data_IF_231735704124
#
_entry.id   IF_231735704124
#
_cell.length_a   1.000
_cell.length_b   1.000
_cell.length_c   1.000
_cell.angle_alpha   90.00
_cell.angle_beta   90.00
_cell.angle_gamma   90.00
#
_symmetry.space_group_name_H-M   'P 1'
#
loop_
_entity.id
_entity.type
_entity.pdbx_description
1 polymer ?
#
# COMPACT_ATOMS: atom_id res chain seq x y z
N UNK A 1 -43.39 -27.24 44.81
CA UNK A 1 -42.82 -26.22 45.05
C UNK A 1 -41.91 -25.20 46.27
N UNK A 2 -41.94 -25.81 47.79
CA UNK A 2 -40.91 -24.50 48.49
C UNK A 2 -39.36 -25.07 47.89
N UNK A 3 -39.51 -26.16 47.43
CA UNK A 3 -38.15 -27.15 47.57
C UNK A 3 -37.40 -26.27 46.10
N UNK A 4 -38.02 -26.18 44.71
CA UNK A 4 -37.72 -25.54 43.42
C UNK A 4 -37.34 -23.87 43.50
N UNK A 5 -38.22 -23.40 44.41
CA UNK A 5 -38.13 -21.63 44.76
C UNK A 5 -36.72 -21.40 45.59
N UNK A 6 -36.29 -22.65 46.50
CA UNK A 6 -35.23 -22.48 47.24
C UNK A 6 -33.99 -23.09 46.29
N UNK A 7 -33.98 -23.45 45.43
CA UNK A 7 -33.16 -24.07 44.77
C UNK A 7 -32.64 -22.79 43.56
N UNK A 8 -33.76 -22.23 43.17
CA UNK A 8 -33.66 -20.82 42.28
C UNK A 8 -32.97 -19.49 43.04
N UNK A 9 -33.45 -19.26 44.31
CA UNK A 9 -32.55 -18.33 44.87
C UNK A 9 -31.54 -18.51 45.54
N UNK A 10 -31.09 -19.75 45.76
CA UNK A 10 -29.95 -20.47 45.91
C UNK A 10 -29.00 -20.22 44.55
N UNK A 11 -29.68 -20.49 43.39
CA UNK A 11 -28.45 -20.23 41.99
C UNK A 11 -28.27 -18.57 41.51
N UNK A 12 -30.06 -17.88 41.73
CA UNK A 12 -29.32 -16.50 41.93
C UNK A 12 -28.46 -16.15 42.90
N UNK A 13 -28.37 -16.37 44.02
CA UNK A 13 -27.24 -15.67 45.37
C UNK A 13 -25.94 -16.00 44.99
N UNK A 14 -25.63 -17.03 43.59
CA UNK A 14 -24.80 -17.99 43.52
C UNK A 14 -24.06 -16.73 42.28
N UNK A 15 -24.93 -16.58 41.60
CA UNK A 15 -24.65 -16.10 39.95
C UNK A 15 -23.79 -14.45 40.38
N UNK A 16 -25.25 -13.81 41.68
CA UNK A 16 -24.86 -12.28 42.18
C UNK A 16 -23.58 -12.32 43.01
N UNK A 17 -23.00 -13.56 43.67
CA UNK A 17 -21.77 -13.58 44.55
C UNK A 17 -20.92 -13.87 43.62
N UNK A 18 -20.27 -13.95 42.03
CA UNK A 18 -19.84 -14.70 41.50
C UNK A 18 -19.26 -13.06 40.98
N UNK A 19 -20.08 -12.03 40.54
CA UNK A 19 -20.03 -11.07 39.68
C UNK A 19 -19.37 -9.78 40.97
N UNK A 20 -19.68 -10.11 41.80
CA UNK A 20 -19.34 -9.07 43.05
C UNK A 20 -17.73 -9.50 43.96
N UNK A 21 -17.87 -10.81 43.63
CA UNK A 21 -16.81 -11.41 44.02
C UNK A 21 -15.46 -10.99 43.51
N UNK A 22 -15.41 -10.99 41.96
CA UNK A 22 -14.46 -10.53 41.47
C UNK A 22 -13.72 -8.93 41.34
N UNK A 23 -14.64 -8.04 42.37
CA UNK A 23 -14.70 -6.92 42.43
C UNK A 23 -14.16 -6.53 43.82
N UNK A 24 -14.35 -7.67 44.73
CA UNK A 24 -13.84 -7.60 46.12
C UNK A 24 -12.53 -6.94 46.75
N UNK A 25 -12.26 -6.32 47.06
CA UNK A 25 -11.29 -6.00 48.17
C UNK A 25 -11.16 -5.65 49.81
N UNK A 26 -9.82 -6.48 49.92
CA UNK A 26 -9.49 -6.49 51.81
C UNK A 26 -9.95 -5.20 52.02
N UNK A 27 -10.15 -5.27 53.46
CA UNK A 27 -10.35 -4.14 54.17
C UNK A 27 -9.68 -2.82 54.03
N UNK A 28 -8.21 -3.28 53.92
CA UNK A 28 -6.90 -2.55 53.25
C UNK A 28 -6.87 -2.24 51.99
N UNK A 29 -7.36 -2.98 51.12
CA UNK A 29 -7.76 -2.78 49.43
C UNK A 29 -9.02 -1.20 49.48
N UNK A 30 -10.02 -1.27 50.23
CA UNK A 30 -10.93 -0.33 49.81
C UNK A 30 -10.44 0.92 50.86
N UNK A 31 -9.49 0.84 51.77
CA UNK A 31 -9.21 1.94 52.00
C UNK A 31 -7.96 2.75 51.19
N UNK A 32 -7.03 1.99 50.41
CA UNK A 32 -6.22 2.30 49.48
C UNK A 32 -7.24 2.59 48.20
N UNK A 33 -8.35 2.28 48.21
CA UNK A 33 -9.32 2.61 46.82
C UNK A 33 -10.26 4.12 47.05
N UNK A 34 -10.51 4.51 48.38
CA UNK A 34 -10.69 5.60 49.01
C UNK A 34 -9.82 6.82 48.91
N UNK A 35 -8.70 6.29 49.68
CA UNK A 35 -7.25 7.40 49.26
C UNK A 35 -7.27 7.80 47.67
N UNK A 36 -7.16 6.89 47.29
CA UNK A 36 -6.47 7.21 45.70
C UNK A 36 -7.68 7.65 44.92
N UNK A 37 -9.15 7.90 45.36
CA UNK A 37 -9.97 8.76 44.60
C UNK A 37 -10.01 9.79 45.22
N UNK A 38 -9.73 9.84 46.72
CA UNK A 38 -9.27 11.79 47.14
C UNK A 38 -8.24 12.50 46.63
N UNK A 39 -7.21 11.30 46.14
CA UNK A 39 -6.30 12.18 45.60
C UNK A 39 -6.09 12.18 44.66
N UNK A 40 -6.98 11.81 43.04
CA UNK A 40 -7.37 11.87 42.12
C UNK A 40 -8.42 13.04 42.01
N UNK A 41 -9.40 13.31 42.86
CA UNK A 41 -10.24 14.51 43.16
C UNK A 41 -10.05 15.88 43.13
N UNK A 42 -8.49 15.50 44.04
CA UNK A 42 -7.59 16.76 44.10
C UNK A 42 -6.58 16.70 43.20
N UNK A 43 -6.61 16.28 41.95
CA UNK A 43 -5.57 16.21 40.94
C UNK A 43 -4.07 16.09 41.45
N UNK A 44 -3.87 15.51 42.44
CA UNK A 44 -2.86 15.17 42.86
C UNK A 44 -3.05 13.61 41.97
N UNK A 45 -2.82 13.21 41.07
CA UNK A 45 -2.37 12.08 39.97
C UNK A 45 -1.11 11.44 40.56
N UNK A 46 0.05 11.91 41.22
CA UNK A 46 1.02 10.86 41.23
C UNK A 46 0.43 9.92 42.76
N UNK A 47 -0.14 10.86 43.88
CA UNK A 47 -0.73 10.14 44.92
C UNK A 47 -1.92 8.80 44.08
N UNK A 48 -2.35 9.52 43.62
CA UNK A 48 -3.54 8.83 43.11
C UNK A 48 -2.98 7.20 42.51
N UNK A 49 -2.57 7.63 41.83
CA UNK A 49 -1.43 6.27 40.80
C UNK A 49 -0.44 5.78 42.12
N UNK A 50 -0.22 5.67 43.16
CA UNK A 50 0.80 4.74 44.22
C UNK A 50 -0.83 4.26 44.68
N UNK A 51 -1.66 4.60 45.27
CA UNK A 51 -2.45 4.15 45.85
C UNK A 51 -3.53 3.54 45.15
N UNK A 52 -4.08 3.30 43.44
CA UNK A 52 -4.39 2.62 42.45
C UNK A 52 -3.51 1.20 42.79
N UNK A 53 -2.50 1.85 42.30
CA UNK A 53 -1.40 0.44 42.36
C UNK A 53 -1.33 -0.45 43.35
N UNK A 54 -1.84 -0.11 44.42
CA UNK A 54 -1.74 -0.56 45.87
C UNK A 54 -3.08 -1.47 45.78
N UNK A 55 -4.27 -0.80 45.16
CA UNK A 55 -5.44 -1.40 45.10
C UNK A 55 -5.41 -2.56 43.97
N UNK A 56 -4.60 -2.37 42.61
CA UNK A 56 -4.16 -3.72 41.86
C UNK A 56 -3.41 -4.48 42.69
N UNK A 57 -2.55 -4.00 43.51
CA UNK A 57 -1.61 -5.65 44.01
C UNK A 57 -2.88 -6.45 45.04
N UNK A 58 -3.74 -5.67 45.53
CA UNK A 58 -5.17 -6.60 46.25
C UNK A 58 -6.13 -7.13 45.69
N UNK A 59 -6.26 -6.50 44.38
CA UNK A 59 -7.29 -7.54 43.22
C UNK A 59 -6.99 -6.73 42.25
N UNK A 60 -5.81 -7.24 41.55
CA UNK A 60 -5.34 -7.39 39.66
C UNK A 60 -6.42 -7.21 38.73
N UNK A 61 -7.26 -7.16 39.04
CA UNK A 61 -8.67 -7.37 38.04
C UNK A 61 -9.71 -6.30 38.78
N UNK A 62 -9.51 -5.19 39.49
CA UNK A 62 -10.54 -4.13 39.87
C UNK A 62 -10.49 -2.96 38.58
N UNK A 63 -11.40 -3.47 37.87
CA UNK A 63 -11.74 -2.44 37.05
C UNK A 63 -11.81 -1.08 37.21
N UNK A 64 -12.08 -0.60 38.29
CA UNK A 64 -12.30 1.10 38.58
C UNK A 64 -10.78 1.47 38.43
N UNK A 65 -10.10 0.90 39.30
CA UNK A 65 -8.15 1.09 39.53
C UNK A 65 -7.63 1.03 38.38
N UNK A 66 -7.75 -0.52 37.54
CA UNK A 66 -7.58 -0.19 35.85
C UNK A 66 -7.64 0.62 35.61
N UNK A 67 -8.92 1.46 35.26
CA UNK A 67 -9.68 2.62 34.47
C UNK A 67 -9.23 3.86 34.76
N UNK A 68 -8.67 3.99 36.28
CA UNK A 68 -8.18 5.23 37.00
C UNK A 68 -7.02 5.57 36.26
N UNK A 69 -6.11 4.09 36.50
CA UNK A 69 -4.72 4.44 36.16
C UNK A 69 -4.83 4.87 34.33
N UNK A 70 -5.57 4.07 33.32
CA UNK A 70 -5.84 4.74 32.29
C UNK A 70 -5.72 5.95 32.35
N UNK A 71 -6.83 6.39 32.82
CA UNK A 71 -6.63 8.02 33.06
C UNK A 71 -5.29 8.84 33.42
N UNK A 72 -5.24 8.32 34.62
CA UNK A 72 -3.78 9.06 34.99
C UNK A 72 -2.53 9.23 33.38
N UNK A 73 -2.38 7.61 32.75
CA UNK A 73 -1.41 7.98 32.23
C UNK A 73 -1.67 8.30 30.49
N UNK A 74 -2.47 8.77 30.82
CA UNK A 74 -3.41 9.60 29.64
C UNK A 74 -2.96 10.95 30.03
N UNK A 75 -3.23 11.50 31.03
CA UNK A 75 -3.09 13.24 31.96
C UNK A 75 -1.66 12.83 31.35
N UNK A 76 -0.83 12.37 31.87
CA UNK A 76 0.71 12.53 32.05
C UNK A 76 1.44 12.26 30.81
N UNK A 77 0.80 11.48 29.55
CA UNK A 77 1.23 11.74 28.59
C UNK A 77 0.99 13.05 27.59
N UNK A 78 0.16 14.04 28.24
CA UNK A 78 -0.30 14.90 27.33
C UNK A 78 1.09 16.20 28.52
N UNK A 79 1.41 15.99 29.41
CA UNK A 79 2.39 17.09 29.87
C UNK A 79 3.56 16.50 30.30
N UNK A 80 4.32 15.25 29.97
CA UNK A 80 5.23 15.04 30.19
C UNK A 80 5.83 14.02 28.58
N UNK A 81 5.79 15.36 27.70
CA UNK A 81 5.93 15.04 26.41
C UNK A 81 7.63 14.12 25.63
N UNK A 82 8.85 14.04 26.80
CA UNK A 82 9.45 13.11 26.19
C UNK A 82 9.32 12.00 26.67
N UNK A 83 8.39 11.45 27.37
CA UNK A 83 7.64 10.22 27.49
C UNK A 83 6.02 9.74 27.22
N UNK A 84 5.73 10.16 26.45
CA UNK A 84 4.36 10.41 26.03
C UNK A 84 4.45 9.46 25.55
N UNK A 85 5.04 8.43 24.56
CA UNK A 85 4.47 7.17 24.23
C UNK A 85 4.77 5.83 25.21
N UNK A 86 5.38 5.98 26.47
CA UNK A 86 5.64 5.02 27.36
C UNK A 86 4.16 5.41 27.93
N UNK A 87 3.85 6.53 28.38
CA UNK A 87 2.16 6.68 28.93
C UNK A 87 1.05 6.14 28.58
N UNK A 88 1.05 6.47 27.07
CA UNK A 88 0.23 5.93 25.74
C UNK A 88 0.18 3.93 25.93
N UNK A 89 1.26 3.88 25.84
CA UNK A 89 1.51 2.50 26.21
C UNK A 89 0.69 1.65 27.15
N UNK A 90 1.12 2.42 28.68
CA UNK A 90 0.58 2.08 29.92
C UNK A 90 -1.04 2.51 29.71
N UNK A 91 -1.42 3.87 29.26
CA UNK A 91 -3.10 3.90 29.48
C UNK A 91 -3.76 2.30 28.19
N UNK A 92 -2.84 2.26 27.32
CA UNK A 92 -3.04 1.22 26.29
C UNK A 92 -3.89 -0.16 27.04
N UNK A 93 -2.28 -0.47 28.01
CA UNK A 93 -2.76 -1.86 28.72
C UNK A 93 -3.66 -2.00 29.30
N UNK A 94 -3.85 -0.36 30.71
CA UNK A 94 -4.39 -0.51 31.41
C UNK A 94 -6.08 -0.95 30.79
N UNK A 95 -6.47 -0.01 30.08
CA UNK A 95 -7.72 0.12 29.47
C UNK A 95 -8.24 -1.40 28.78
N UNK A 96 -7.30 -1.95 28.35
CA UNK A 96 -7.29 -3.40 27.84
C UNK A 96 -7.44 -4.29 28.46
N UNK A 97 -6.87 -4.27 29.57
CA UNK A 97 -6.89 -5.06 30.79
C UNK A 97 -8.73 -5.09 31.48
N UNK A 98 -8.98 -3.36 32.20
CA UNK A 98 -10.55 -2.97 31.82
C UNK A 98 -11.34 -3.23 31.32
N UNK A 99 -11.19 -3.39 30.17
CA UNK A 99 -12.34 -4.05 29.39
C UNK A 99 -12.31 -5.24 29.00
N UNK A 100 -11.02 -6.24 28.93
CA UNK A 100 -11.25 -7.77 28.88
C UNK A 100 -12.08 -8.45 30.28
N UNK A 101 -11.68 -7.80 31.67
CA UNK A 101 -12.18 -7.92 32.93
C UNK A 101 -13.69 -7.57 32.82
N UNK A 102 -14.37 -6.60 32.56
CA UNK A 102 -15.48 -6.09 32.06
C UNK A 102 -16.22 -6.69 31.63
N UNK A 103 -15.72 -7.16 30.19
CA UNK A 103 -16.81 -8.75 29.20
C UNK A 103 -16.84 -9.70 29.74
N UNK A 104 -15.99 -10.17 30.79
CA UNK A 104 -16.21 -11.02 31.57
C UNK A 104 -16.89 -11.26 32.17
N UNK A 105 -18.11 -10.53 32.94
CA UNK A 105 -19.08 -10.17 33.42
C UNK A 105 -20.18 -10.86 33.15
N UNK A 106 -20.86 -11.80 33.92
CA UNK A 106 -21.82 -12.87 33.60
C UNK A 106 -23.01 -12.06 33.17
N UNK A 107 -23.21 -10.83 33.71
CA UNK A 107 -24.30 -10.05 33.10
C UNK A 107 -23.62 -8.56 33.25
N UNK A 108 -24.15 -7.74 32.56
CA UNK A 108 -23.72 -6.34 32.00
C UNK A 108 -24.90 -5.35 32.08
N UNK A 109 -24.62 -4.53 33.75
CA UNK A 109 -25.32 -3.63 33.33
C UNK A 109 -24.97 -2.20 32.67
N UNK A 110 -26.35 -1.42 32.49
CA UNK A 110 -26.07 -0.30 31.43
C UNK A 110 -25.21 1.00 32.17
N UNK A 111 -24.79 0.73 33.28
CA UNK A 111 -23.31 1.53 33.30
C UNK A 111 -22.51 0.90 32.70
N UNK A 112 -21.97 -0.48 32.97
CA UNK A 112 -20.67 -0.89 32.60
C UNK A 112 -20.78 -1.15 31.02
N UNK A 113 -22.26 -1.24 30.23
CA UNK A 113 -21.84 -0.47 28.78
C UNK A 113 -21.15 0.53 28.26
N UNK A 114 -21.92 1.44 29.31
CA UNK A 114 -21.50 3.37 28.85
C UNK A 114 -19.89 3.24 29.33
N UNK A 115 -19.46 2.60 30.55
CA UNK A 115 -18.25 2.41 30.70
C UNK A 115 -17.12 1.59 29.85
N UNK A 116 -17.42 0.59 29.46
CA UNK A 116 -17.12 -0.05 27.97
C UNK A 116 -16.67 0.48 27.04
N UNK A 117 -18.03 1.66 26.31
CA UNK A 117 -17.83 2.13 25.44
C UNK A 117 -16.79 3.29 25.67
N UNK A 118 -16.55 3.83 26.71
CA UNK A 118 -15.74 4.80 27.16
C UNK A 118 -14.35 4.38 27.32
N UNK A 119 -14.33 3.24 27.46
CA UNK A 119 -12.88 3.12 27.74
C UNK A 119 -12.13 2.60 26.68
N UNK A 120 -12.86 1.78 25.54
CA UNK A 120 -12.79 1.46 23.97
C UNK A 120 -12.29 2.63 23.44
N UNK A 121 -13.01 3.47 23.07
CA UNK A 121 -12.67 5.42 22.79
C UNK A 121 -11.17 5.55 23.48
N UNK A 122 -11.10 5.68 24.78
CA UNK A 122 -9.60 5.80 25.56
C UNK A 122 -8.39 4.89 24.85
N UNK A 123 -8.83 3.76 24.75
CA UNK A 123 -7.67 2.67 24.14
C UNK A 123 -7.23 3.25 23.07
N UNK A 124 -8.11 3.43 21.94
CA UNK A 124 -8.35 3.44 20.58
C UNK A 124 -7.28 4.65 20.34
N UNK A 125 -7.71 6.15 21.41
CA UNK A 125 -7.24 7.16 21.58
C UNK A 125 -5.67 7.26 21.98
N UNK A 126 -5.25 6.31 22.91
CA UNK A 126 -4.28 6.05 23.22
C UNK A 126 -3.16 5.57 21.92
N UNK A 127 -3.91 4.21 21.70
CA UNK A 127 -3.34 3.70 20.07
C UNK A 127 -2.50 4.30 19.13
N UNK A 128 -4.05 5.42 18.52
CA UNK A 128 -4.13 6.34 17.59
C UNK A 128 -2.23 7.23 17.99
N UNK A 129 -2.14 8.14 19.27
CA UNK A 129 -1.41 8.50 19.60
C UNK A 129 -0.04 8.25 20.15
N UNK A 130 0.31 6.73 19.91
CA UNK A 130 1.73 5.83 19.42
C UNK A 130 2.02 6.19 18.54
N UNK A 131 0.72 5.65 16.87
CA UNK A 131 0.57 5.57 15.85
C UNK A 131 1.29 6.63 15.40
N UNK A 132 0.78 8.60 15.71
CA UNK A 132 1.30 9.82 15.66
C UNK A 132 2.66 9.88 16.03
N UNK A 133 3.09 9.35 17.00
CA UNK A 133 4.26 10.05 17.31
C UNK A 133 5.77 9.14 16.59
N UNK A 134 4.91 7.83 16.46
CA UNK A 134 6.00 7.02 15.16
C UNK A 134 5.84 8.17 13.59
N UNK A 135 4.92 8.48 13.20
CA UNK A 135 4.85 9.36 11.92
C UNK A 135 5.86 10.44 12.24
N UNK A 136 5.26 11.45 13.77
CA UNK A 136 6.43 12.30 13.70
C UNK A 136 7.74 12.21 13.61
N UNK A 137 8.54 11.03 14.34
CA UNK A 137 9.58 10.49 14.91
C UNK A 137 10.37 10.60 12.89
N UNK A 138 9.72 9.68 12.33
CA UNK A 138 9.44 9.41 11.15
C UNK A 138 10.23 10.39 10.24
N UNK A 139 9.04 12.06 10.24
CA UNK A 139 9.05 13.03 9.52
C UNK A 139 9.89 13.82 10.08
N UNK A 140 11.21 13.75 11.42
CA UNK A 140 12.04 14.51 11.86
C UNK A 140 13.65 13.69 11.50
N UNK A 141 13.00 12.80 10.71
CA UNK A 141 14.35 11.68 9.47
C UNK A 141 15.07 10.71 11.42
N UNK A 142 13.98 10.19 12.31
CA UNK A 142 14.81 9.64 13.45
C UNK A 142 13.98 8.22 13.05
N UNK A 143 14.24 7.49 12.03
CA UNK A 143 14.20 6.40 11.27
C UNK A 143 14.21 5.09 12.61
N UNK A 144 15.07 5.15 13.11
CA UNK A 144 15.44 4.08 13.99
C UNK A 144 14.24 4.06 14.95
N UNK A 145 14.22 5.38 15.76
CA UNK A 145 13.13 5.71 16.78
C UNK A 145 11.43 5.47 16.51
N UNK A 146 10.95 5.84 15.14
CA UNK A 146 10.37 5.50 14.29
C UNK A 146 9.62 4.22 13.63
N UNK A 147 10.89 3.43 13.70
CA UNK A 147 10.66 2.00 13.83
C UNK A 147 10.05 1.24 14.96
N UNK A 148 10.66 1.58 16.25
CA UNK A 148 10.73 1.26 17.29
C UNK A 148 9.06 1.54 17.98
N UNK A 149 8.72 2.46 17.57
CA UNK A 149 7.25 3.21 18.13
C UNK A 149 6.28 2.58 17.14
N UNK A 150 6.83 2.34 15.49
CA UNK A 150 5.56 1.25 14.83
C UNK A 150 5.79 -0.20 15.02
N UNK A 151 6.69 -0.51 15.61
CA UNK A 151 6.80 -1.79 16.15
C UNK A 151 5.99 -2.22 17.77
N UNK A 152 5.69 -1.18 18.68
CA UNK A 152 5.10 -1.42 19.55
C UNK A 152 3.38 -0.82 19.05
N UNK A 153 3.60 -0.34 17.96
CA UNK A 153 1.77 -0.13 17.63
C UNK A 153 1.60 -1.21 17.04
N UNK A 154 2.08 -1.74 16.39
CA UNK A 154 1.85 -3.46 15.45
C UNK A 154 1.53 -4.66 17.11
N UNK A 155 2.34 -4.11 17.65
CA UNK A 155 2.15 -5.24 19.25
C UNK A 155 0.96 -5.17 20.15
N UNK A 156 1.22 -3.74 19.82
CA UNK A 156 -0.33 -3.69 20.84
C UNK A 156 -1.60 -3.96 19.95
N UNK A 157 -1.65 -3.64 18.69
CA UNK A 157 -2.96 -3.80 17.63
C UNK A 157 -2.66 -4.75 16.47
N UNK A 158 -2.41 -6.19 16.80
CA UNK A 158 -1.64 -6.86 15.26
C UNK A 158 -2.76 -6.87 14.14
N UNK A 159 -3.67 -6.48 14.77
CA UNK A 159 -4.91 -6.60 13.11
C UNK A 159 -4.77 -5.67 12.61
N UNK A 160 -3.88 -4.64 12.85
CA UNK A 160 -4.14 -3.04 12.22
C UNK A 160 -3.04 -3.27 11.28
N UNK A 161 -2.76 -3.25 9.67
CA UNK A 161 -1.84 -3.30 8.77
C UNK A 161 -0.97 -1.78 8.66
N UNK A 162 -1.73 -0.75 8.92
CA UNK A 162 -1.15 0.68 9.26
C UNK A 162 0.43 0.43 9.30
N UNK A 163 0.52 0.32 10.49
CA UNK A 163 2.09 -0.30 11.30
C UNK A 163 3.10 -1.32 10.48
N UNK A 164 2.35 -2.11 9.96
CA UNK A 164 2.92 -3.07 9.06
C UNK A 164 3.53 -2.10 7.58
N UNK A 165 2.02 -1.95 6.89
CA UNK A 165 2.98 -0.50 5.88
C UNK A 165 4.06 0.30 6.05
N UNK A 166 3.96 0.62 7.31
CA UNK A 166 5.48 1.95 7.29
C UNK A 166 6.14 1.55 7.78
N UNK A 167 6.41 0.13 8.72
CA UNK A 167 7.75 -0.48 8.63
C UNK A 167 8.57 -1.35 7.14
N UNK A 168 7.31 -1.81 6.82
CA UNK A 168 7.76 -2.16 5.11
C UNK A 168 8.44 -1.17 5.07
N UNK A 169 7.91 -0.12 4.68
CA UNK A 169 8.64 1.10 4.49
C UNK A 169 10.23 1.57 4.43
N UNK A 170 9.86 1.78 5.75
CA UNK A 170 11.55 1.97 6.64
C UNK A 170 12.57 0.87 6.17
N UNK A 171 11.81 -0.34 5.96
CA UNK A 171 12.89 -1.30 5.71
C UNK A 171 13.46 -1.68 4.45
N UNK A 172 12.66 -0.86 3.38
CA UNK A 172 12.48 -1.02 1.78
C UNK A 172 13.54 0.02 1.49
N UNK A 173 13.02 1.03 2.42
CA UNK A 173 13.55 2.50 1.52
C UNK A 173 14.30 3.24 2.46
N UNK A 174 14.80 3.15 4.03
CA UNK A 174 15.30 4.03 4.77
C UNK A 174 16.80 3.10 4.75
N UNK A 175 16.33 1.76 5.54
CA UNK A 175 17.03 0.65 5.83
C UNK A 175 18.14 -0.31 4.80
N UNK A 176 17.33 -0.55 3.78
CA UNK A 176 17.78 -1.10 2.57
C UNK A 176 17.61 -2.82 3.07
N UNK A 177 16.82 -3.16 4.17
CA UNK A 177 16.46 -4.58 4.39
C UNK A 177 15.44 -5.46 3.21
N UNK A 178 15.72 -5.84 2.41
CA UNK A 178 14.80 -5.88 1.23
C UNK A 178 14.10 -7.41 1.78
N UNK A 179 14.81 -8.05 2.49
CA UNK A 179 14.36 -9.25 3.10
C UNK A 179 13.33 -9.36 4.36
N UNK A 180 13.73 -8.22 5.23
CA UNK A 180 12.30 -8.17 5.66
C UNK A 180 11.27 -7.56 5.17
N UNK A 181 11.46 -6.39 4.25
CA UNK A 181 10.43 -5.82 3.50
C UNK A 181 9.78 -6.82 2.64
N UNK A 182 10.22 -7.84 1.86
CA UNK A 182 9.37 -8.88 1.71
C UNK A 182 8.59 -9.83 2.63
N UNK A 183 9.26 -9.90 3.83
CA UNK A 183 8.36 -10.76 5.07
C UNK A 183 7.20 -10.18 5.11
N UNK A 184 7.03 -8.75 5.71
CA UNK A 184 6.08 -7.94 5.68
C UNK A 184 5.32 -8.36 5.10
N UNK A 185 5.32 -7.75 3.57
CA UNK A 185 4.71 -7.64 1.92
C UNK A 185 3.99 -9.20 2.18
N UNK A 186 4.82 -10.38 2.59
CA UNK A 186 4.27 -11.41 2.95
C UNK A 186 3.10 -11.88 3.88
N UNK A 187 3.29 -10.85 5.07
CA UNK A 187 2.02 -11.16 6.42
C UNK A 187 1.20 -10.44 5.98
N UNK A 188 1.51 -9.53 5.27
CA UNK A 188 -0.13 -8.58 4.71
C UNK A 188 -0.71 -9.26 3.85
N UNK A 189 -0.24 -9.83 2.76
CA UNK A 189 -0.81 -10.73 1.99
C UNK A 189 -1.88 -11.91 2.20
N UNK A 190 -0.70 -12.65 3.59
CA UNK A 190 -1.31 -13.66 4.35
C UNK A 190 -2.76 -13.26 4.70
N UNK A 191 -2.70 -11.95 5.47
CA UNK A 191 -4.07 -11.39 6.08
C UNK A 191 -5.17 -11.08 5.11
N UNK A 192 -4.47 -10.48 4.18
CA UNK A 192 -5.59 -10.07 2.87
C UNK A 192 -4.98 -10.50 1.58
N UNK A 193 -5.27 -11.49 1.18
CA UNK A 193 -4.63 -12.11 -0.01
C UNK A 193 -5.11 -11.43 -1.36
N UNK A 194 -6.49 -10.99 -1.37
CA UNK A 194 -6.70 -10.36 -2.83
C UNK A 194 -6.66 -8.88 -2.50
N UNK A 195 -5.99 -8.10 -1.61
CA UNK A 195 -5.06 -6.89 -1.69
C UNK A 195 -4.86 -6.15 -2.82
N UNK A 196 -5.29 -5.50 -3.57
CA UNK A 196 -4.84 -5.17 -4.49
C UNK A 196 -3.53 -4.43 -4.38
N UNK A 197 -3.32 -3.41 -3.84
CA UNK A 197 -2.11 -2.74 -3.20
C UNK A 197 -0.57 -3.46 -2.67
N UNK A 198 -1.18 -4.53 -1.94
CA UNK A 198 -0.30 -5.56 -1.68
C UNK A 198 0.34 -6.42 -2.83
N UNK A 199 -0.47 -6.70 -3.93
CA UNK A 199 -0.50 -7.58 -4.81
C UNK A 199 0.81 -6.69 -6.13
N UNK A 200 0.10 -5.42 -6.18
CA UNK A 200 1.42 -4.93 -7.12
C UNK A 200 2.35 -4.63 -6.64
N UNK A 201 2.49 -4.53 -5.23
CA UNK A 201 3.55 -4.22 -4.84
C UNK A 201 4.48 -5.27 -4.30
N UNK A 202 4.08 -6.43 -4.26
CA UNK A 202 5.10 -7.57 -4.17
C UNK A 202 5.36 -8.07 -5.74
N UNK A 203 4.34 -7.71 -6.63
CA UNK A 203 5.18 -7.98 -7.97
C UNK A 203 6.04 -6.87 -8.40
N UNK A 204 5.54 -5.43 -8.16
CA UNK A 204 6.97 -4.68 -8.24
C UNK A 204 8.37 -5.02 -7.60
N UNK A 205 8.14 -5.35 -5.98
CA UNK A 205 8.92 -5.77 -5.42
C UNK A 205 9.78 -7.24 -6.26
N UNK A 206 9.22 -8.06 -6.67
CA UNK A 206 10.14 -9.29 -7.70
C UNK A 206 10.53 -8.27 -8.81
N UNK A 207 10.10 -7.56 -9.34
CA UNK A 207 10.21 -7.36 -10.71
C UNK A 207 11.86 -7.19 -10.57
N UNK A 208 11.64 -5.76 -9.60
CA UNK A 208 12.50 -4.67 -9.20
C UNK A 208 13.74 -5.77 -9.18
N UNK A 209 14.12 -7.21 -8.04
CA UNK A 209 14.78 -7.81 -8.15
C UNK A 209 15.22 -8.75 -9.09
N UNK A 210 14.70 -8.12 -10.42
CA UNK A 210 15.12 -8.95 -11.83
C UNK A 210 14.16 -10.71 -11.42
N UNK A 211 13.41 -10.83 -10.79
CA UNK A 211 12.30 -12.72 -10.73
C UNK A 211 11.17 -12.18 -11.27
N UNK A 212 11.53 -12.04 -12.74
CA UNK A 212 10.41 -11.22 -13.32
C UNK A 212 9.05 -12.93 -13.72
N UNK A 213 9.44 -14.19 -13.43
CA UNK A 213 8.44 -15.15 -12.88
C UNK A 213 7.78 -15.24 -11.89
N UNK A 214 8.20 -14.74 -10.55
CA UNK A 214 7.81 -14.12 -9.70
C UNK A 214 6.78 -13.36 -9.51
N UNK A 215 7.20 -11.86 -10.35
CA UNK A 215 6.75 -10.95 -9.97
C UNK A 215 5.39 -11.07 -10.96
N UNK A 216 5.16 -11.56 -12.66
CA UNK A 216 4.04 -11.99 -12.90
C UNK A 216 2.92 -12.53 -12.07
N UNK A 217 3.73 -13.64 -11.86
CA UNK A 217 2.40 -14.48 -10.34
C UNK A 217 1.56 -13.57 -9.65
N UNK A 218 2.09 -12.02 -8.91
CA UNK A 218 1.46 -11.71 -8.86
C UNK A 218 0.60 -10.08 -9.28
N UNK A 219 0.77 -9.86 -10.61
CA UNK A 219 0.43 -8.92 -11.20
C UNK A 219 -0.45 -9.82 -11.83
N UNK A 220 -0.90 -11.08 -12.45
CA UNK A 220 -1.96 -11.74 -12.94
C UNK A 220 -2.72 -11.83 -11.61
N UNK A 221 -2.28 -12.19 -10.38
CA UNK A 221 -3.56 -12.47 -9.18
C UNK A 221 -4.30 -11.02 -9.59
N UNK A 222 -3.43 -9.73 -9.19
CA UNK A 222 -4.00 -8.71 -9.16
C UNK A 222 -4.95 -7.92 -10.55
N UNK A 223 -4.53 -8.60 -11.69
CA UNK A 223 -5.09 -8.40 -12.76
C UNK A 223 -7.18 -9.25 -12.33
N UNK A 224 -6.62 -10.08 -11.64
CA UNK A 224 -8.36 -10.58 -11.22
C UNK A 224 -9.12 -9.91 -10.28
N UNK A 225 -8.11 -9.46 -9.74
CA UNK A 225 -9.02 -7.85 -9.03
C UNK A 225 -9.53 -7.05 -9.46
N UNK A 226 -8.52 -6.42 -10.49
CA UNK A 226 -9.04 -5.46 -11.63
C UNK A 226 -8.39 -5.84 -13.19
N UNK A 227 -9.47 -6.58 -13.95
CA UNK A 227 -8.61 -6.40 -14.95
C UNK A 227 -8.68 -5.23 -15.97
N UNK A 228 -9.32 -4.46 -15.74
CA UNK A 228 -8.83 -3.41 -16.34
C UNK A 228 -7.88 -2.06 -15.97
N UNK A 229 -7.25 -2.10 -15.22
CA UNK A 229 -6.07 -1.84 -14.49
C UNK A 229 -5.00 -1.86 -15.51
N UNK A 230 -4.62 -0.72 -16.06
CA UNK A 230 -3.85 -0.33 -17.45
C UNK A 230 -2.05 -0.24 -17.01
N UNK A 231 -1.89 -0.24 -15.62
CA UNK A 231 -0.56 -0.06 -15.03
C UNK A 231 0.03 -1.49 -14.92
N UNK A 232 -1.29 -2.27 -14.38
CA UNK A 232 -0.69 -4.00 -14.26
C UNK A 232 -0.60 -4.08 -15.44
N UNK A 233 -1.76 -4.88 -16.16
CA UNK A 233 -0.99 -5.14 -17.73
C UNK A 233 0.05 -4.49 -18.07
N UNK A 234 0.79 -3.40 -18.09
CA UNK A 234 2.04 -3.03 -18.63
C UNK A 234 2.97 -3.57 -17.67
N UNK A 235 2.69 -3.77 -16.43
CA UNK A 235 3.69 -4.75 -15.28
C UNK A 235 4.07 -6.28 -16.15
N UNK A 236 2.75 -6.38 -16.27
CA UNK A 236 2.44 -7.73 -16.92
C UNK A 236 3.64 -8.46 -18.16
N UNK A 237 3.25 -7.22 -19.14
CA UNK A 237 3.41 -7.13 -20.35
C UNK A 237 5.29 -7.14 -20.32
N UNK A 238 5.64 -6.58 -19.42
CA UNK A 238 7.30 -5.77 -19.07
C UNK A 238 7.68 -7.18 -18.31
N UNK A 239 7.39 -8.08 -17.55
CA UNK A 239 7.50 -9.66 -17.41
C UNK A 239 7.86 -10.50 -18.18
N UNK A 240 6.89 -10.57 -19.04
CA UNK A 240 7.19 -11.38 -20.18
C UNK A 240 8.16 -11.13 -20.83
N UNK A 241 8.23 -9.53 -21.42
CA UNK A 241 9.61 -9.15 -22.26
C UNK A 241 10.46 -9.38 -21.78
N UNK A 242 10.89 -9.48 -20.32
CA UNK A 242 12.30 -9.57 -19.73
C UNK A 242 12.49 -11.28 -19.70
N UNK A 243 11.16 -11.79 -19.81
CA UNK A 243 11.53 -13.61 -19.88
C UNK A 243 11.42 -13.78 -21.19
N UNK A 244 11.20 -13.10 -22.41
CA UNK A 244 11.48 -13.16 -23.70
C UNK A 244 10.39 -14.00 -24.03
N UNK A 245 9.40 -13.99 -23.10
CA UNK A 245 8.01 -14.37 -24.09
C UNK A 245 7.34 -13.37 -24.57
N UNK A 246 7.36 -13.21 -25.86
CA UNK A 246 7.23 -11.88 -26.71
C UNK A 246 5.27 -12.16 -26.73
N UNK A 247 5.04 -13.22 -27.32
CA UNK A 247 3.56 -13.61 -27.47
C UNK A 247 2.84 -12.92 -26.73
N UNK A 248 3.31 -13.44 -25.07
CA UNK A 248 2.34 -13.55 -23.85
C UNK A 248 2.55 -11.84 -23.33
N UNK A 249 3.79 -11.55 -24.24
CA UNK A 249 3.54 -9.60 -23.22
C UNK A 249 3.11 -9.07 -24.23
N UNK A 250 2.62 -9.43 -25.80
CA UNK A 250 1.88 -8.71 -26.60
C UNK A 250 0.31 -9.32 -26.52
N UNK A 251 0.04 -10.04 -25.59
CA UNK A 251 -1.40 -10.44 -25.47
C UNK A 251 -1.59 -8.90 -24.36
N UNK A 252 -0.65 -9.16 -23.39
CA UNK A 252 -0.89 -8.07 -22.47
C UNK A 252 -0.87 -6.82 -22.83
N UNK A 253 -0.02 -6.47 -23.58
CA UNK A 253 -0.24 -4.84 -24.19
C UNK A 253 -1.12 -4.47 -24.90
N UNK A 254 -1.72 -5.82 -25.90
CA UNK A 254 -3.11 -5.46 -26.74
C UNK A 254 -4.29 -5.68 -25.81
N UNK A 255 -4.37 -6.15 -24.58
CA UNK A 255 -4.92 -5.96 -23.55
C UNK A 255 -5.29 -4.72 -23.07
N UNK A 256 -4.56 -4.25 -23.07
CA UNK A 256 -3.83 -2.60 -22.47
C UNK A 256 -4.63 -1.55 -23.64
N UNK A 257 -4.03 -1.78 -24.67
CA UNK A 257 -4.42 -1.24 -26.21
C UNK A 257 -6.51 -1.19 -26.40
N UNK A 258 -6.68 -2.41 -26.09
CA UNK A 258 -8.30 -2.21 -25.82
C UNK A 258 -8.98 -1.32 -25.39
N UNK A 259 -8.61 -0.67 -23.76
CA UNK A 259 -8.96 -0.17 -22.90
C UNK A 259 -8.63 1.55 -23.17
N UNK A 260 -7.28 1.55 -23.36
CA UNK A 260 -6.15 2.68 -24.19
C UNK A 260 -6.03 2.92 -25.35
N UNK A 261 -6.42 2.78 -26.50
CA UNK A 261 -6.38 2.70 -27.90
C UNK A 261 -4.93 3.45 -28.57
N UNK A 262 -4.99 4.99 -27.94
CA UNK A 262 -4.30 6.05 -28.13
C UNK A 262 -3.34 6.16 -27.36
N UNK A 263 -3.16 5.25 -26.49
CA UNK A 263 -1.48 5.34 -25.04
C UNK A 263 -0.40 5.10 -26.36
N UNK A 264 -0.14 6.23 -26.00
CA UNK A 264 2.11 6.01 -26.37
C UNK A 264 2.45 4.86 -26.36
N UNK A 265 2.46 5.03 -24.77
CA UNK A 265 3.51 4.15 -24.00
C UNK A 265 3.26 2.57 -24.45
N UNK A 266 1.61 2.55 -24.59
CA UNK A 266 1.14 1.06 -25.02
C UNK A 266 1.60 0.64 -26.42
N UNK A 267 1.44 1.54 -27.45
CA UNK A 267 2.16 1.64 -28.23
C UNK A 267 3.50 1.40 -29.04
N UNK A 268 4.30 2.10 -28.04
CA UNK A 268 5.79 1.82 -28.45
C UNK A 268 6.21 0.28 -27.45
N UNK A 269 5.38 0.19 -26.55
CA UNK A 269 5.75 -1.42 -26.09
C UNK A 269 5.27 -2.35 -26.84
N UNK A 270 4.32 -1.96 -27.85
CA UNK A 270 3.57 -3.13 -28.54
C UNK A 270 4.55 -3.10 -29.98
N UNK A 271 4.98 -2.02 -30.10
CA UNK A 271 5.77 -2.00 -31.12
C UNK A 271 7.34 -2.75 -31.27
N UNK A 272 8.03 -2.27 -29.87
CA UNK A 272 9.30 -2.92 -29.25
C UNK A 272 8.78 -4.40 -29.27
N UNK A 273 7.82 -4.94 -29.41
CA UNK A 273 7.51 -6.47 -28.68
C UNK A 273 7.26 -6.82 -30.17
N UNK A 274 6.90 -6.15 -31.04
CA UNK A 274 6.55 -6.89 -32.24
C UNK A 274 8.07 -6.48 -33.22
N UNK A 275 8.72 -5.83 -33.41
CA UNK A 275 10.36 -6.04 -33.50
C UNK A 275 10.85 -6.96 -32.79
N UNK A 276 11.21 -7.25 -31.43
CA UNK A 276 11.47 -8.70 -30.82
C UNK A 276 11.49 -9.64 -31.73
N UNK A 277 9.80 -9.84 -32.13
CA UNK A 277 9.52 -11.17 -32.73
C UNK A 277 9.54 -11.09 -34.35
N UNK A 278 10.02 -10.40 -34.73
CA UNK A 278 10.80 -9.79 -36.01
C UNK A 278 9.34 -9.62 -37.12
N UNK A 279 8.29 -9.37 -36.52
CA UNK A 279 6.90 -8.57 -36.91
C UNK A 279 7.11 -7.88 -37.63
N UNK A 280 7.47 -7.31 -38.98
CA UNK A 280 7.92 -5.89 -39.61
C UNK A 280 5.89 -5.78 -39.66
N UNK A 281 5.05 -6.43 -40.32
CA UNK A 281 4.37 -5.72 -40.22
C UNK A 281 2.98 -5.40 -38.81
N UNK A 282 3.19 -6.04 -38.18
CA UNK A 282 2.65 -5.35 -36.42
C UNK A 282 3.07 -3.94 -36.09
N UNK A 283 4.57 -3.73 -36.38
CA UNK A 283 5.90 -2.91 -35.95
C UNK A 283 5.32 -1.54 -36.83
N UNK A 284 5.55 -1.92 -37.86
CA UNK A 284 4.40 -0.80 -39.03
C UNK A 284 3.41 -0.24 -39.10
N UNK A 285 2.18 -0.99 -38.10
CA UNK A 285 0.88 -1.12 -37.82
C UNK A 285 1.03 0.18 -36.89
N UNK A 286 1.52 -0.61 -35.48
CA UNK A 286 2.21 0.44 -34.39
C UNK A 286 2.54 1.88 -34.55
N UNK A 287 3.66 1.90 -35.58
CA UNK A 287 4.59 3.16 -35.92
C UNK A 287 3.70 4.06 -36.72
N UNK A 288 2.60 3.35 -37.42
CA UNK A 288 1.60 4.32 -38.24
C UNK A 288 0.66 5.33 -37.28
N UNK A 289 0.43 4.57 -36.24
CA UNK A 289 -0.66 4.46 -35.45
C UNK A 289 0.50 5.83 -34.83
N UNK A 290 1.35 5.90 -33.97
CA UNK A 290 2.48 6.97 -32.97
C UNK A 290 2.35 7.62 -33.90
N UNK A 291 2.57 8.10 -35.18
CA UNK A 291 2.68 9.00 -36.27
C UNK A 291 1.29 9.58 -36.35
N UNK A 292 -0.04 9.10 -36.35
CA UNK A 292 -1.07 9.83 -36.21
C UNK A 292 -1.29 10.50 -34.86
N UNK A 293 -0.83 10.07 -33.91
CA UNK A 293 -1.37 10.98 -32.65
C UNK A 293 -0.28 11.41 -32.56
N UNK A 294 1.29 11.54 -33.00
CA UNK A 294 2.17 12.04 -32.54
C UNK A 294 3.34 12.10 -33.50
N UNK A 295 3.58 12.94 -34.77
CA UNK A 295 4.41 12.75 -35.05
C UNK A 295 5.81 13.27 -35.22
N UNK A 296 7.18 12.38 -34.95
CA UNK A 296 8.20 12.90 -34.82
C UNK A 296 9.25 11.82 -35.59
N UNK A 297 11.00 12.20 -35.35
CA UNK A 297 11.83 11.92 -36.44
C UNK A 297 12.26 10.78 -36.40
N UNK A 298 12.24 10.47 -35.32
CA UNK A 298 12.78 8.60 -34.37
C UNK A 298 11.74 7.56 -35.09
N UNK A 299 10.57 8.38 -35.07
CA UNK A 299 9.09 7.29 -35.89
C UNK A 299 9.17 6.76 -36.85
N UNK A 300 9.45 8.22 -37.75
CA UNK A 300 9.56 8.08 -39.32
C UNK A 300 10.74 7.75 -39.62
N UNK A 301 11.76 7.84 -38.99
CA UNK A 301 13.28 6.67 -39.17
C UNK A 301 13.12 5.21 -39.20
N UNK A 302 12.44 4.84 -38.33
CA UNK A 302 12.40 3.45 -37.61
C UNK A 302 11.20 3.48 -38.84
N UNK A 303 9.97 3.58 -39.01
CA UNK A 303 9.53 3.17 -40.08
C UNK A 303 9.68 3.07 -41.56
N UNK A 304 10.69 4.26 -42.04
CA UNK A 304 11.37 4.16 -43.13
C UNK A 304 12.42 2.79 -42.96
N UNK A 305 12.87 2.44 -41.85
CA UNK A 305 14.06 1.48 -42.60
C UNK A 305 13.14 -0.22 -42.27
N UNK A 306 12.25 -0.31 -41.51
CA UNK A 306 11.15 -1.42 -41.97
C UNK A 306 10.13 -1.40 -43.21
N UNK A 307 10.32 -0.27 -43.19
CA UNK A 307 9.50 -0.25 -45.52
C UNK A 307 10.39 -0.63 -46.09
N UNK A 308 11.56 -0.24 -45.83
CA UNK A 308 12.86 -0.68 -47.04
C UNK A 308 13.60 -2.12 -46.39
N UNK A 309 13.50 -2.90 -45.50
CA UNK A 309 13.67 -4.08 -45.10
C UNK A 309 12.52 -5.24 -45.74
N UNK A 310 10.90 -4.30 -46.16
CA UNK A 310 10.08 -5.12 -46.94
C UNK A 310 10.17 -5.16 -48.28
N UNK A 311 10.53 -3.93 -48.65
CA UNK A 311 11.01 -3.70 -49.91
C UNK A 311 9.58 -2.83 -50.60
N UNK A 312 9.16 -2.15 -49.41
CA UNK A 312 7.41 -1.49 -49.84
C UNK A 312 8.16 -0.17 -50.42
N UNK A 313 8.54 0.34 -51.73
CA UNK A 313 8.56 1.50 -51.84
C UNK A 313 7.36 2.58 -52.00
N UNK A 314 6.28 1.95 -52.72
CA UNK A 314 5.29 2.55 -52.61
C UNK A 314 4.93 3.39 -50.97
N UNK A 315 5.04 2.72 -49.93
CA UNK A 315 4.74 3.24 -48.69
C UNK A 315 5.81 3.66 -47.94
N UNK A 316 7.01 3.69 -48.70
CA UNK A 316 7.87 4.31 -48.22
C UNK A 316 7.96 5.91 -48.92
N UNK A 317 7.68 6.04 -49.56
CA UNK A 317 7.39 7.25 -50.76
C UNK A 317 6.17 8.05 -49.72
N UNK A 318 5.48 7.79 -49.35
CA UNK A 318 4.01 7.87 -48.83
C UNK A 318 4.41 8.69 -47.25
N UNK A 319 5.25 8.03 -46.75
CA UNK A 319 5.79 8.48 -44.84
C UNK A 319 6.90 9.24 -45.23
N UNK A 320 7.81 9.07 -45.99
CA UNK A 320 8.85 10.16 -46.34
C UNK A 320 8.43 11.14 -46.68
N UNK A 321 7.15 11.48 -47.96
CA UNK A 321 6.89 12.99 -48.03
C UNK A 321 5.73 13.02 -46.64
N UNK A 322 5.23 12.46 -46.47
CA UNK A 322 4.57 13.09 -45.26
C UNK A 322 5.46 13.12 -43.81
N UNK A 323 6.74 13.10 -43.74
CA UNK A 323 8.23 13.62 -43.17
C UNK A 323 8.27 14.39 -43.44
N UNK A 324 8.74 14.82 -44.67
CA UNK A 324 9.15 16.06 -45.46
C UNK A 324 8.13 16.98 -45.54
N UNK A 325 6.85 16.29 -45.52
CA UNK A 325 5.98 17.64 -45.40
C UNK A 325 6.01 18.01 -43.68
N UNK A 326 6.31 17.72 -42.63
CA UNK A 326 6.16 17.69 -41.19
C UNK A 326 7.63 18.53 -41.23
N UNK A 327 8.41 18.61 -41.67
CA UNK A 327 9.74 18.91 -41.82
C UNK A 327 10.63 19.18 -42.81
N UNK A 328 10.15 20.40 -43.68
CA UNK A 328 10.85 20.85 -44.86
C UNK A 328 12.39 21.07 -45.14
N UNK A 329 13.17 21.59 -44.01
CA UNK A 329 14.49 21.00 -44.01
C UNK A 329 14.99 19.89 -43.86
N UNK A 330 14.42 18.56 -43.70
CA UNK A 330 14.96 17.22 -43.22
C UNK A 330 15.44 16.99 -44.71
N UNK A 331 16.53 16.42 -44.41
CA UNK A 331 17.06 15.96 -46.09
C UNK A 331 17.26 14.53 -46.11
N UNK A 332 16.77 13.80 -44.82
CA UNK A 332 16.64 12.20 -44.94
C UNK A 332 15.50 12.12 -45.60
N UNK A 333 14.47 12.59 -45.04
CA UNK A 333 13.35 12.36 -45.87
C UNK A 333 13.46 12.44 -47.09
N UNK A 334 13.54 13.45 -47.66
CA UNK A 334 13.80 13.63 -48.84
C UNK A 334 15.02 12.75 -49.87
N UNK A 335 15.85 12.07 -48.80
CA UNK A 335 17.03 10.79 -49.48
C UNK A 335 15.87 9.73 -49.71
N UNK A 336 15.37 9.41 -48.75
CA UNK A 336 14.58 7.70 -48.58
C UNK A 336 13.71 7.99 -49.67
N UNK A 337 13.09 9.47 -49.96
CA UNK A 337 12.13 9.46 -51.37
C UNK A 337 12.86 9.30 -52.44
N UNK A 338 14.31 10.09 -52.84
CA UNK A 338 15.05 9.93 -53.80
C UNK A 338 14.87 8.49 -54.07
N UNK A 339 15.29 7.49 -53.07
CA UNK A 339 15.97 6.37 -53.14
C UNK A 339 14.80 5.21 -53.38
N UNK A 340 14.00 5.27 -52.85
CA UNK A 340 12.10 4.41 -53.11
C UNK A 340 11.98 4.47 -54.17
N UNK A 341 11.90 6.39 -55.20
CA UNK A 341 11.72 6.03 -56.41
C UNK A 341 12.35 5.68 -57.37
N UNK A 342 13.85 5.33 -57.07
CA UNK A 342 15.26 4.83 -57.48
C UNK A 342 14.56 3.31 -58.10
N UNK A 343 14.21 3.05 -56.66
CA UNK A 343 14.17 1.12 -56.16
C UNK A 343 12.81 0.88 -57.04
N UNK A 344 11.87 2.00 -57.09
CA UNK A 344 10.18 1.39 -57.78
C UNK A 344 10.24 1.89 -59.02
N UNK A 345 11.14 2.43 -59.88
CA UNK A 345 11.57 2.75 -61.26
C UNK A 345 10.94 4.47 -61.62
N UNK A 346 10.42 5.19 -60.85
CA UNK A 346 9.77 6.65 -61.03
C UNK A 346 10.69 7.41 -60.78
N UNK A 347 11.59 7.29 -61.80
CA UNK A 347 12.25 8.40 -62.68
C UNK A 347 11.91 9.57 -62.31
N UNK A 348 10.47 10.23 -62.66
CA UNK A 348 10.13 11.66 -62.35
C UNK A 348 10.12 12.05 -61.04
N UNK A 349 10.08 11.01 -60.31
CA UNK A 349 9.94 11.94 -59.28
C UNK A 349 11.08 11.89 -58.50
N UNK A 350 11.78 10.51 -58.21
CA UNK A 350 13.08 10.45 -58.09
C UNK A 350 14.06 12.04 -58.30
N UNK A 351 14.19 12.48 -59.86
CA UNK A 351 14.60 13.90 -60.38
C UNK A 351 13.66 15.24 -59.85
N UNK A 352 12.74 14.92 -60.08
CA UNK A 352 12.01 15.98 -58.75
C UNK A 352 12.30 16.44 -57.31
N UNK A 353 12.34 15.25 -56.50
CA UNK A 353 13.30 15.30 -55.33
C UNK A 353 14.86 15.67 -55.08
N UNK A 354 15.05 15.19 -55.96
CA UNK A 354 16.73 15.23 -56.25
C UNK A 354 17.37 16.82 -56.35
N UNK A 355 16.36 17.51 -57.22
CA UNK A 355 16.02 19.14 -57.70
C UNK A 355 15.85 20.10 -55.84
N UNK A 356 14.87 19.17 -55.69
CA UNK A 356 14.86 19.84 -54.30
C UNK A 356 15.81 19.39 -53.11
N UNK A 357 16.48 18.42 -53.15
CA UNK A 357 17.73 18.73 -52.33
C UNK A 357 18.63 19.23 -52.45
N UNK A 358 18.97 19.78 -54.05
CA UNK A 358 19.92 20.70 -54.42
C UNK A 358 19.81 21.67 -53.79
N UNK A 359 18.50 22.42 -53.23
CA UNK A 359 17.93 23.80 -53.14
C UNK A 359 18.36 23.89 -51.37
N UNK A 360 18.19 22.81 -50.71
CA UNK A 360 18.34 22.43 -49.34
C UNK A 360 19.02 23.14 -48.63
N UNK A 361 18.84 23.82 -47.75
CA UNK A 361 20.44 24.88 -46.74
C UNK A 361 21.69 23.74 -46.71
#
# INVERSE_FOLDING_TARGET
MKKVLFLLTALLLVLTACSTARQKLSPQGNVNLKTADVYYSQENVDQAEIYYLKVLEDNPDHVIALRRLGDISLFKAEYFTAREVEFYEDAFEYYSKAISVTENFPELTNQDRIDLRDMRKRKERAWARIYMAAEKEKEAGNTQKAKEIFELAHKLEPDRPEPMIQLKNIYLVDIKDEVKAEQILKQLLQKDPDKLEYLLEMGTFYYNKGNYAEAVKYFDHARVQNPTNVDNLMNISACYYELKDYEKAMIATKTALEIEPNNLDLLENARSIADQMNDLDQSIEYLKRILDIRPNEDTYSILAAHLMQKQDWQQLIKYAEEWYNWDTTNKIAVEYIIWAAQQSGNRLLATKYSEIKNKMP
#
